data_IF_581722980255
#
_entry.id   IF_581722980255
#
_cell.length_a   1.000
_cell.length_b   1.000
_cell.length_c   1.000
_cell.angle_alpha   90.00
_cell.angle_beta   90.00
_cell.angle_gamma   90.00
#
_symmetry.space_group_name_H-M   'P 1'
#
loop_
_entity.id
_entity.type
_entity.pdbx_description
1 polymer ?
#
# COMPACT_ATOMS: atom_id res chain seq x y z
N UNK A 1 26.66 13.38 -1.42
CA UNK A 1 25.07 12.71 -1.54
C UNK A 1 24.48 13.85 -3.39
N UNK A 2 24.15 12.86 -4.05
CA UNK A 2 23.69 13.37 -5.63
C UNK A 2 22.55 14.49 -5.50
N UNK A 3 23.17 15.92 -6.06
CA UNK A 3 22.43 17.05 -5.38
C UNK A 3 21.00 17.14 -6.45
N UNK A 4 19.85 15.84 -6.28
CA UNK A 4 18.74 15.63 -6.52
C UNK A 4 17.68 17.19 -6.27
N UNK A 5 17.51 17.78 -7.31
CA UNK A 5 16.67 19.32 -7.78
C UNK A 5 15.28 18.45 -7.54
N UNK A 6 15.21 19.15 -6.33
CA UNK A 6 13.92 18.86 -6.23
C UNK A 6 12.62 19.28 -7.35
N UNK A 7 12.34 18.29 -7.51
CA UNK A 7 10.98 19.02 -8.60
C UNK A 7 9.83 18.78 -8.04
N UNK A 8 8.42 20.00 -8.33
CA UNK A 8 7.41 19.79 -7.47
C UNK A 8 6.64 18.51 -8.24
N UNK A 9 6.42 17.34 -7.50
CA UNK A 9 5.68 16.67 -7.79
C UNK A 9 4.02 16.65 -7.79
N UNK A 10 3.34 16.81 -7.94
CA UNK A 10 2.15 16.83 -7.78
C UNK A 10 1.34 15.27 -7.23
N UNK A 11 0.15 14.74 -6.51
CA UNK A 11 -0.01 13.39 -6.28
C UNK A 11 -0.72 13.14 -7.30
N UNK A 12 -1.11 13.67 -9.23
CA UNK A 12 -1.55 13.49 -10.03
C UNK A 12 -0.62 12.91 -10.92
N UNK A 13 1.08 13.32 -10.82
CA UNK A 13 1.85 12.95 -11.19
C UNK A 13 2.42 11.45 -10.81
N UNK A 14 2.08 11.19 -9.50
CA UNK A 14 2.73 10.28 -8.57
C UNK A 14 1.32 8.58 -8.87
N UNK A 15 0.22 9.52 -8.84
CA UNK A 15 -0.92 8.39 -9.49
C UNK A 15 -0.38 7.97 -10.65
N UNK A 16 -0.46 8.77 -11.81
CA UNK A 16 -0.18 8.31 -13.30
C UNK A 16 1.30 7.74 -13.21
N UNK A 17 2.08 7.73 -12.60
CA UNK A 17 3.37 6.74 -12.93
C UNK A 17 3.26 5.50 -12.14
N UNK A 18 2.20 5.73 -10.91
CA UNK A 18 1.84 4.50 -10.35
C UNK A 18 1.29 3.56 -11.34
N UNK A 19 0.18 4.18 -11.61
CA UNK A 19 -0.51 3.46 -12.83
C UNK A 19 0.23 3.03 -14.45
N UNK A 20 0.85 3.76 -14.85
CA UNK A 20 2.22 3.33 -15.72
C UNK A 20 3.12 2.11 -15.38
N UNK A 21 3.40 2.24 -14.41
CA UNK A 21 4.28 1.23 -13.81
C UNK A 21 3.10 -0.04 -13.49
N UNK A 22 1.66 0.19 -13.46
CA UNK A 22 1.13 -1.76 -13.62
C UNK A 22 0.64 -1.77 -12.17
N UNK A 23 0.17 -0.30 -11.28
CA UNK A 23 -0.91 -0.51 -10.42
C UNK A 23 -2.17 -0.67 -10.90
N UNK A 24 -3.21 -1.45 -10.83
CA UNK A 24 -4.83 -1.05 -10.81
C UNK A 24 -5.35 0.19 -10.79
N UNK A 25 -4.72 0.38 -9.42
CA UNK A 25 -5.56 1.56 -8.31
C UNK A 25 -4.66 1.90 -7.51
N UNK A 26 -4.45 3.32 -7.05
CA UNK A 26 -3.53 4.56 -6.72
C UNK A 26 -4.38 5.64 -6.09
N UNK A 27 -3.81 5.01 -4.53
CA UNK A 27 -4.49 6.48 -3.53
C UNK A 27 -3.23 7.09 -2.57
N UNK A 28 -3.76 8.34 -2.17
CA UNK A 28 -2.54 8.93 -1.36
C UNK A 28 -3.01 8.87 -0.36
N UNK A 29 -2.63 8.94 0.91
CA UNK A 29 -2.75 9.19 2.10
C UNK A 29 -2.12 10.03 2.70
N UNK A 30 -2.52 10.86 3.92
CA UNK A 30 -1.89 11.97 4.59
C UNK A 30 -0.98 10.92 5.89
N UNK A 31 0.43 10.89 5.97
CA UNK A 31 0.73 10.44 7.29
C UNK A 31 0.54 11.06 8.85
N UNK A 32 -0.01 12.47 9.00
CA UNK A 32 -0.79 13.06 9.55
C UNK A 32 -1.90 12.58 10.12
N UNK A 33 -2.43 12.53 9.13
CA UNK A 33 -4.32 11.55 9.50
C UNK A 33 -3.72 10.44 9.72
N UNK A 34 -3.05 9.20 9.55
CA UNK A 34 -2.62 8.26 9.31
C UNK A 34 -2.26 8.32 11.66
N UNK A 35 -1.25 9.34 11.62
CA UNK A 35 -0.80 8.55 12.93
C UNK A 35 -1.52 9.38 13.92
N UNK A 36 -2.81 10.18 13.48
CA UNK A 36 -4.02 10.52 14.56
C UNK A 36 -4.53 9.97 15.30
N UNK A 37 -4.93 8.90 13.99
CA UNK A 37 -6.42 7.88 13.93
C UNK A 37 -5.80 6.56 13.52
N UNK A 38 -4.98 5.91 14.71
CA UNK A 38 -4.52 4.83 14.40
C UNK A 38 -5.43 3.51 14.44
N UNK A 39 -5.63 2.78 13.84
CA UNK A 39 -6.74 1.58 13.89
C UNK A 39 -7.19 0.56 14.98
N UNK A 40 -5.85 0.75 15.75
CA UNK A 40 -5.64 0.02 17.37
C UNK A 40 -4.63 1.12 18.10
N UNK A 41 -4.80 1.85 19.29
CA UNK A 41 -4.35 2.67 20.03
C UNK A 41 -3.50 1.71 21.18
N UNK A 42 -4.11 0.50 21.09
CA UNK A 42 -3.08 0.01 21.95
C UNK A 42 -1.98 -1.05 20.75
N UNK A 43 -2.20 -0.67 19.70
CA UNK A 43 -1.08 -1.29 19.01
C UNK A 43 -0.90 -0.99 17.77
N UNK A 44 -0.64 0.27 17.43
CA UNK A 44 -0.63 1.57 16.54
C UNK A 44 0.04 1.11 15.58
N UNK A 45 -0.56 0.79 14.04
CA UNK A 45 -0.20 0.88 13.03
C UNK A 45 0.16 2.05 11.93
N UNK A 46 0.87 3.01 12.38
CA UNK A 46 1.19 4.32 12.44
C UNK A 46 2.64 4.63 11.56
N UNK A 47 2.39 5.38 9.87
CA UNK A 47 3.97 5.70 9.38
C UNK A 47 4.63 6.08 10.68
N UNK A 48 4.95 6.83 11.60
CA UNK A 48 5.62 7.63 12.42
C UNK A 48 6.53 6.53 13.10
N UNK A 49 5.95 5.72 13.77
CA UNK A 49 6.70 3.78 14.10
C UNK A 49 7.77 4.16 12.72
N UNK A 50 7.61 3.82 11.21
CA UNK A 50 9.04 3.09 10.51
C UNK A 50 10.13 4.82 10.62
N UNK A 51 9.42 5.85 10.28
CA UNK A 51 10.33 7.08 10.09
C UNK A 51 9.04 8.23 10.12
N UNK A 52 10.02 9.07 10.98
CA UNK A 52 9.52 10.16 11.63
C UNK A 52 9.31 11.58 10.38
N UNK A 53 9.93 11.20 9.40
CA UNK A 53 10.00 11.85 8.80
C UNK A 53 8.96 11.62 7.21
N UNK A 54 8.22 10.85 7.21
CA UNK A 54 6.75 10.16 6.52
C UNK A 54 5.65 11.25 6.57
N UNK A 55 5.32 11.99 5.39
CA UNK A 55 4.05 12.94 5.15
C UNK A 55 3.53 12.33 4.30
N UNK A 56 2.84 11.19 3.71
CA UNK A 56 2.43 11.22 3.16
C UNK A 56 2.92 9.11 2.72
N UNK A 57 1.30 8.65 2.50
CA UNK A 57 1.84 7.17 2.00
C UNK A 57 0.98 6.54 0.59
N UNK A 58 1.99 6.22 -0.28
CA UNK A 58 1.20 5.78 -1.66
C UNK A 58 0.84 4.44 -1.68
N UNK A 59 -0.92 3.82 -1.53
CA UNK A 59 -1.26 2.95 -1.14
C UNK A 59 -1.21 2.74 -3.20
N UNK A 60 -0.93 1.38 -3.72
CA UNK A 60 -1.13 0.74 -4.66
C UNK A 60 -1.97 -0.65 -4.40
N UNK A 61 -3.11 -0.75 -5.58
CA UNK A 61 -3.38 -1.93 -5.36
C UNK A 61 -3.91 -3.09 -6.63
N UNK A 62 -3.42 -4.13 -6.73
CA UNK A 62 -3.73 -4.76 -7.91
C UNK A 62 -4.65 -5.46 -7.88
N UNK A 63 -5.72 -6.01 -9.02
CA UNK A 63 -6.84 -7.14 -8.81
C UNK A 63 -6.27 -8.11 -8.98
N UNK A 64 -7.28 -9.49 -8.57
CA UNK A 64 -7.01 -10.86 -8.42
C UNK A 64 -8.20 -11.10 -9.05
N UNK A 65 -7.74 -11.74 -10.96
CA UNK A 65 -8.86 -12.54 -11.46
C UNK A 65 -9.87 -12.96 -10.87
N UNK A 66 -11.28 -12.44 -11.04
CA UNK A 66 -12.41 -13.50 -10.30
C UNK A 66 -12.21 -15.05 -10.52
N UNK A 67 -11.57 -15.52 -11.65
CA UNK A 67 -12.14 -16.83 -11.55
C UNK A 67 -11.26 -17.73 -10.88
N UNK A 68 -10.02 -17.27 -10.29
CA UNK A 68 -9.25 -18.20 -9.52
C UNK A 68 -10.20 -18.59 -7.99
N UNK A 69 -11.34 -17.60 -7.88
CA UNK A 69 -12.21 -17.54 -5.97
C UNK A 69 -13.42 -18.39 -6.92
N UNK A 70 -13.37 -18.76 -8.22
CA UNK A 70 -14.79 -20.13 -8.11
C UNK A 70 -13.78 -21.34 -8.75
N UNK A 71 -12.73 -21.54 -8.25
CA UNK A 71 -12.06 -23.22 -8.37
C UNK A 71 -12.62 -24.07 -7.00
N UNK A 72 -12.59 -25.09 -7.33
CA UNK A 72 -13.03 -25.84 -6.42
C UNK A 72 -11.90 -26.04 -5.26
N UNK A 73 -11.02 -26.21 -5.50
CA UNK A 73 -9.08 -25.78 -4.84
C UNK A 73 -8.57 -24.63 -4.58
N UNK A 74 -8.32 -24.30 -3.31
CA UNK A 74 -7.48 -22.90 -2.92
C UNK A 74 -6.15 -22.89 -3.81
N UNK A 75 -5.71 -23.70 -4.54
CA UNK A 75 -4.30 -23.95 -4.85
C UNK A 75 -4.29 -22.67 -5.66
N UNK A 76 -5.15 -22.28 -6.85
CA UNK A 76 -5.04 -21.38 -7.67
C UNK A 76 -5.18 -19.98 -7.37
N UNK A 77 -5.57 -19.65 -5.70
CA UNK A 77 -5.75 -18.60 -4.87
C UNK A 77 -4.68 -18.31 -4.56
N UNK A 78 -3.88 -19.57 -3.73
CA UNK A 78 -2.49 -19.46 -3.31
C UNK A 78 -1.44 -18.92 -4.55
N UNK A 79 -1.72 -19.23 -5.44
CA UNK A 79 -0.37 -19.02 -6.32
C UNK A 79 -0.69 -17.86 -6.69
N UNK A 80 -2.01 -17.24 -7.31
CA UNK A 80 -2.22 -16.35 -7.45
C UNK A 80 -1.87 -14.70 -7.03
N UNK A 81 -2.07 -14.66 -5.54
CA UNK A 81 -2.09 -14.81 -4.38
C UNK A 81 -0.21 -13.86 -4.30
N UNK A 82 0.70 -15.10 -4.18
CA UNK A 82 1.71 -14.88 -4.39
C UNK A 82 2.27 -14.71 -5.73
N UNK A 83 2.13 -14.29 -6.85
CA UNK A 83 2.43 -13.54 -8.32
C UNK A 83 2.14 -12.56 -7.88
N UNK A 84 0.73 -11.81 -7.56
CA UNK A 84 0.36 -10.71 -7.44
C UNK A 84 1.37 -9.78 -6.80
N UNK A 85 1.59 -10.26 -5.02
CA UNK A 85 2.17 -9.86 -4.11
C UNK A 85 3.84 -9.58 -5.15
N UNK A 86 4.36 -10.51 -5.51
CA UNK A 86 5.62 -10.15 -6.47
C UNK A 86 5.48 -9.01 -7.77
N UNK A 87 4.48 -8.86 -8.39
CA UNK A 87 4.41 -7.62 -8.71
C UNK A 87 3.92 -6.73 -8.46
N UNK A 88 3.25 -6.52 -7.42
CA UNK A 88 3.02 -5.25 -6.42
C UNK A 88 4.50 -4.96 -5.73
N UNK A 89 5.62 -5.53 -5.20
CA UNK A 89 6.81 -5.58 -5.07
C UNK A 89 7.56 -4.19 -6.04
N UNK A 90 7.19 -5.04 -7.42
CA UNK A 90 8.08 -4.41 -8.62
C UNK A 90 7.63 -2.98 -9.01
N UNK A 91 5.92 -2.91 -9.32
CA UNK A 91 5.49 -1.74 -8.82
C UNK A 91 6.05 -0.47 -7.91
N UNK A 92 5.42 -1.15 -6.56
CA UNK A 92 6.11 0.13 -5.87
C UNK A 92 7.88 -0.02 -5.14
N UNK A 93 8.67 -0.80 -5.97
CA UNK A 93 9.74 -0.84 -5.99
C UNK A 93 10.55 0.36 -7.00
N UNK A 94 9.63 0.20 -8.09
CA UNK A 94 10.05 1.27 -9.27
C UNK A 94 9.22 2.46 -8.95
N UNK A 95 8.39 2.42 -8.52
CA UNK A 95 7.87 3.80 -8.33
C UNK A 95 8.11 4.97 -6.66
N UNK A 96 9.26 4.08 -5.56
CA UNK A 96 9.92 4.39 -4.28
C UNK A 96 11.72 5.24 -5.81
N UNK A 97 11.85 4.00 -6.81
CA UNK A 97 13.11 4.95 -7.40
C UNK A 97 12.90 6.15 -7.95
N UNK A 98 11.88 6.10 -8.47
CA UNK A 98 11.48 7.41 -9.38
C UNK A 98 11.14 8.36 -8.77
N UNK A 99 10.69 8.16 -7.27
CA UNK A 99 10.25 9.29 -6.37
C UNK A 99 11.96 9.78 -5.38
N UNK A 100 12.51 8.95 -5.86
CA UNK A 100 13.97 9.41 -5.38
C UNK A 100 14.93 9.66 -6.24
N UNK A 101 14.75 9.61 -7.32
CA UNK A 101 15.35 10.11 -8.38
C UNK A 101 14.74 11.56 -8.82
N UNK A 102 13.66 11.66 -8.48
CA UNK A 102 12.73 13.17 -8.38
C UNK A 102 13.43 14.16 -7.48
N UNK A 103 14.13 13.40 -5.95
CA UNK A 103 14.17 14.11 -5.34
C UNK A 103 13.74 14.03 -3.97
N UNK A 104 12.60 12.84 -3.86
CA UNK A 104 11.69 12.74 -2.54
C UNK A 104 12.04 11.23 -2.31
N UNK A 105 12.95 11.64 -1.18
CA UNK A 105 13.29 10.00 -0.76
C UNK A 105 11.80 9.36 -0.13
N UNK A 106 11.94 7.63 -0.55
CA UNK A 106 11.30 7.14 -0.40
C UNK A 106 11.13 5.71 -0.05
N UNK A 107 10.32 4.62 0.72
CA UNK A 107 10.96 3.72 0.64
C UNK A 107 9.58 2.35 0.43
N UNK A 108 9.47 1.47 0.57
CA UNK A 108 8.79 0.42 0.24
C UNK A 108 8.69 -0.23 1.45
N UNK A 109 7.32 -0.53 2.01
CA UNK A 109 6.82 -1.11 3.05
C UNK A 109 6.13 -3.03 2.54
N UNK A 110 6.53 -3.82 2.84
CA UNK A 110 5.83 -5.68 2.08
C UNK A 110 4.34 -5.54 2.72
N UNK A 111 4.15 -5.71 2.12
CA UNK A 111 2.67 -5.87 2.43
C UNK A 111 2.63 -7.35 3.49
N UNK A 112 2.99 -7.89 3.03
CA UNK A 112 2.48 -9.24 4.30
C UNK A 112 3.78 -9.42 5.43
N UNK A 113 4.57 -8.15 5.84
CA UNK A 113 5.28 -8.34 6.66
C UNK A 113 4.74 -8.11 8.72
N UNK A 114 5.18 -9.15 9.35
CA UNK A 114 4.95 -9.26 10.45
C UNK A 114 5.94 -8.15 11.70
N UNK A 115 5.01 -7.68 12.40
CA UNK A 115 6.12 -6.40 13.05
C UNK A 115 6.28 -7.73 14.25
N UNK A 116 7.42 -8.26 14.62
CA UNK A 116 7.88 -8.60 15.94
C UNK A 116 8.14 -8.00 17.19
N UNK A 117 7.75 -6.86 17.18
CA UNK A 117 7.54 -6.35 17.91
C UNK A 117 6.41 -5.85 18.56
N UNK A 118 5.43 -6.08 18.11
CA UNK A 118 4.12 -5.87 18.61
C UNK A 118 3.54 -6.98 19.47
N UNK A 119 4.58 -8.22 19.51
CA UNK A 119 4.16 -9.30 20.56
C UNK A 119 2.55 -10.05 20.25
N UNK A 120 2.11 -9.56 18.93
CA UNK A 120 0.94 -9.87 18.50
C UNK A 120 1.44 -10.61 17.01
N UNK A 121 0.58 -11.69 16.59
CA UNK A 121 1.10 -12.75 15.45
C UNK A 121 0.26 -12.15 13.73
N UNK A 122 0.79 -11.56 13.34
CA UNK A 122 -0.30 -11.38 12.04
C UNK A 122 -0.66 -9.74 11.77
N UNK A 123 0.54 -8.94 12.50
CA UNK A 123 -0.18 -7.46 13.20
C UNK A 123 1.26 -7.01 11.98
N UNK A 124 1.39 -6.49 10.75
CA UNK A 124 2.22 -5.48 9.82
C UNK A 124 2.55 -3.98 10.55
N UNK A 125 3.97 -3.59 10.12
CA UNK A 125 4.25 -2.39 10.56
C UNK A 125 2.85 -1.38 10.08
N UNK A 126 2.20 -1.33 9.46
CA UNK A 126 1.12 -0.48 8.84
C UNK A 126 -0.43 -1.25 8.57
N UNK A 127 -1.43 -1.32 9.50
CA UNK A 127 -2.22 -1.94 8.07
C UNK A 127 -3.21 -1.72 6.41
N UNK A 128 -2.82 -2.18 5.89
CA UNK A 128 -2.74 -1.98 4.31
C UNK A 128 -4.08 -1.84 4.21
N UNK A 129 -5.34 -2.43 4.91
CA UNK A 129 -6.74 -1.74 4.87
C UNK A 129 -7.57 -0.77 5.00
N UNK A 130 -6.41 -0.10 6.44
CA UNK A 130 -6.75 1.32 6.48
C UNK A 130 -6.02 2.30 6.20
N UNK A 131 -4.53 1.94 5.22
CA UNK A 131 -4.18 3.00 4.31
C UNK A 131 -5.05 3.03 3.24
N UNK A 132 -5.83 1.90 2.40
CA UNK A 132 -6.50 2.00 1.46
C UNK A 132 -7.82 2.76 1.56
N UNK A 133 -8.15 3.03 3.10
CA UNK A 133 -9.91 3.28 3.11
C UNK A 133 -8.99 5.09 3.31
N UNK A 134 -8.30 5.25 3.91
CA UNK A 134 -7.84 6.91 3.85
C UNK A 134 -7.53 7.03 2.43
N UNK A 135 -6.83 6.23 1.97
CA UNK A 135 -5.91 6.98 0.66
C UNK A 135 -7.63 7.00 -0.39
N UNK A 136 -8.69 6.82 0.00
CA UNK A 136 -9.72 7.01 -0.86
C UNK A 136 -10.46 6.16 -1.74
N UNK A 137 -9.72 4.60 -1.56
CA UNK A 137 -9.79 3.63 -2.27
C UNK A 137 -10.74 3.05 -2.67
N UNK A 138 -11.65 2.88 -1.48
CA UNK A 138 -13.00 2.18 -0.85
C UNK A 138 -13.27 2.10 0.70
N UNK A 139 -14.43 1.60 0.87
CA UNK A 139 -14.62 1.39 2.23
C UNK A 139 -14.46 -0.34 2.66
N UNK A 140 -14.63 -0.41 3.89
CA UNK A 140 -14.79 -1.70 4.75
C UNK A 140 -15.96 -2.60 4.36
N UNK A 141 -15.88 -3.40 3.83
CA UNK A 141 -16.84 -4.82 3.63
C UNK A 141 -17.24 -5.95 5.04
N UNK A 142 -18.40 -6.26 5.21
CA UNK A 142 -18.27 -7.21 6.74
C UNK A 142 -17.43 -7.85 6.72
N UNK A 143 -16.38 -8.23 5.68
CA UNK A 143 -15.60 -9.02 6.57
C UNK A 143 -14.01 -8.20 6.74
N UNK A 144 -14.42 -7.33 6.99
CA UNK A 144 -13.13 -6.13 7.30
C UNK A 144 -12.35 -6.42 5.61
N UNK A 145 -12.76 -6.93 4.70
CA UNK A 145 -11.85 -6.16 3.60
C UNK A 145 -12.37 -4.93 2.99
N UNK A 146 -11.35 -4.11 2.45
CA UNK A 146 -11.76 -3.42 1.52
C UNK A 146 -12.36 -3.57 0.28
N UNK A 147 -13.54 -3.21 -0.12
CA UNK A 147 -14.16 -3.02 -1.04
C UNK A 147 -14.44 -1.65 -1.68
N UNK A 148 -13.58 -1.90 -3.31
CA UNK A 148 -13.56 -0.83 -4.02
C UNK A 148 -14.85 -0.78 -5.02
N UNK A 149 -14.87 0.43 -5.60
CA UNK A 149 -16.32 0.49 -6.50
C UNK A 149 -15.60 0.07 -8.00
N UNK A 150 -14.17 -0.28 -8.08
CA UNK A 150 -13.73 -0.85 -9.56
C UNK A 150 -14.27 -2.20 -9.44
N UNK A 151 -13.64 -2.96 -8.18
CA UNK A 151 -13.27 -4.11 -8.13
C UNK A 151 -14.02 -5.32 -7.31
N UNK A 152 -14.61 -4.15 -6.38
CA UNK A 152 -15.47 -4.98 -5.74
C UNK A 152 -14.72 -5.54 -4.09
N UNK A 153 -14.57 -6.20 -3.31
CA UNK A 153 -13.79 -7.27 -2.32
C UNK A 153 -12.97 -7.69 -3.04
#
# INVERSE_FOLDING_TARGET
MPNFRKQPLTAQAVKSKALELGADLVGIASAEVLNSFPPDPKYPQTPDRISPYVKSVVVIVQHIPAAVFRCKQMVPVQYMDMVILRRMDKVATKLAMWLEDSGHPSFVTAAQETDWNMKRASYGYLSTRHLGIEAGLGNFGLEVNILTPEYGP
#
